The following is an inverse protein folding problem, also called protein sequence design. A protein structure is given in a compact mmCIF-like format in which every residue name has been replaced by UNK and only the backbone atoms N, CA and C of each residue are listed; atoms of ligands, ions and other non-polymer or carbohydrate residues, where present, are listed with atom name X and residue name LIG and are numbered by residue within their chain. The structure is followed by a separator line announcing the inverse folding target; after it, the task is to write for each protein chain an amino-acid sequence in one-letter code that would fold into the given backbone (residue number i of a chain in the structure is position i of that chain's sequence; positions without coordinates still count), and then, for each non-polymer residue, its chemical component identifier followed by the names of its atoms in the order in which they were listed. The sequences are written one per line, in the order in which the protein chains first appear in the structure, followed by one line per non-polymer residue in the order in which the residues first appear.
data_IF_265322252170
#
_entry.id   IF_265322252170
#
_cell.length_a   1.000
_cell.length_b   1.000
_cell.length_c   1.000
_cell.angle_alpha   90.00
_cell.angle_beta   90.00
_cell.angle_gamma   90.00
#
_symmetry.space_group_name_H-M   'P 1'
#
loop_
_entity.id
_entity.type
_entity.pdbx_description
1 polymer ?
#
# COMPACT_ATOMS: atom_id res chain seq x y z
N UNK A 1 -0.39 -18.53 -20.47
CA UNK A 1 -0.04 -17.26 -21.49
C UNK A 1 -0.70 -16.28 -20.67
N UNK A 2 -1.87 -16.20 -20.35
CA UNK A 2 -2.87 -15.26 -19.15
C UNK A 2 -1.93 -14.99 -18.11
N UNK A 3 -1.28 -14.04 -17.59
CA UNK A 3 -0.57 -14.12 -15.88
C UNK A 3 0.80 -14.76 -16.46
N UNK A 4 1.48 -14.57 -17.32
CA UNK A 4 2.87 -14.82 -17.91
C UNK A 4 3.63 -13.98 -16.99
N UNK A 5 4.28 -13.45 -16.75
CA UNK A 5 5.34 -12.67 -16.51
C UNK A 5 6.49 -12.10 -17.32
N UNK A 6 6.47 -11.00 -18.00
CA UNK A 6 7.40 -10.77 -18.85
C UNK A 6 8.06 -9.81 -18.15
N UNK A 7 9.83 -9.95 -17.91
CA UNK A 7 10.81 -9.38 -17.02
C UNK A 7 12.10 -8.91 -18.64
N UNK A 8 12.46 -7.32 -18.64
CA UNK A 8 13.27 -7.14 -19.25
C UNK A 8 14.59 -6.46 -18.32
N UNK A 9 15.45 -7.36 -18.22
CA UNK A 9 16.86 -6.96 -16.97
C UNK A 9 18.14 -6.10 -18.26
N UNK A 10 19.17 -5.49 -17.64
CA UNK A 10 20.28 -5.18 -18.02
C UNK A 10 21.22 -5.19 -16.71
N UNK A 11 22.52 -5.81 -17.21
CA UNK A 11 23.25 -5.72 -15.88
C UNK A 11 23.08 -6.60 -14.88
N UNK A 12 22.38 -7.57 -15.29
CA UNK A 12 21.24 -8.75 -13.56
C UNK A 12 20.50 -7.79 -12.82
N UNK A 13 19.99 -6.46 -13.43
CA UNK A 13 19.07 -5.45 -12.68
C UNK A 13 17.45 -5.76 -13.84
N UNK A 14 16.57 -5.77 -12.81
CA UNK A 14 14.88 -5.58 -13.62
C UNK A 14 15.10 -4.62 -13.93
N UNK A 15 15.11 -3.86 -15.07
CA UNK A 15 14.25 -2.60 -15.72
C UNK A 15 12.68 -2.58 -15.62
N UNK A 16 12.30 -3.60 -16.43
CA UNK A 16 10.74 -3.38 -16.41
C UNK A 16 10.50 -5.27 -16.23
N UNK A 17 9.10 -5.29 -15.59
CA UNK A 17 8.08 -6.20 -15.26
C UNK A 17 6.36 -5.60 -15.98
N UNK A 18 6.20 -6.71 -16.45
CA UNK A 18 4.69 -6.34 -17.10
C UNK A 18 3.74 -7.67 -16.55
N UNK A 19 2.23 -8.30 -17.04
CA UNK A 19 1.71 -9.21 -17.26
C UNK A 19 1.13 -9.69 -18.41
N UNK A 20 1.06 -10.61 -18.83
CA UNK A 20 0.23 -10.69 -20.57
C UNK A 20 -1.15 -10.92 -20.34
N UNK A 21 -1.83 -10.43 -20.51
CA UNK A 21 -3.16 -10.62 -20.37
C UNK A 21 -3.94 -10.03 -22.10
N UNK A 22 -5.23 -10.46 -22.67
CA UNK A 22 -5.30 -10.18 -23.53
C UNK A 22 -4.47 -10.28 -25.22
N UNK A 23 -3.72 -10.68 -24.88
CA UNK A 23 -2.45 -10.23 -26.20
C UNK A 23 -1.49 -9.85 -26.04
N UNK A 24 -1.94 -8.72 -25.05
CA UNK A 24 -1.12 -7.32 -24.59
C UNK A 24 0.23 -7.64 -23.22
N UNK A 25 1.06 -6.86 -22.83
CA UNK A 25 1.82 -6.81 -21.56
C UNK A 25 0.97 -5.64 -20.84
N UNK A 26 0.46 -6.14 -19.65
CA UNK A 26 -0.07 -4.33 -18.69
C UNK A 26 1.50 -4.61 -17.80
N UNK A 27 1.94 -3.19 -17.63
CA UNK A 27 2.94 -2.86 -17.13
C UNK A 27 2.29 -1.22 -16.14
N UNK A 28 3.25 -0.86 -15.42
CA UNK A 28 3.35 -0.31 -15.01
C UNK A 28 4.42 1.15 -15.60
N UNK A 29 4.69 1.71 -15.96
CA UNK A 29 5.05 2.99 -16.31
C UNK A 29 5.26 4.01 -15.75
N UNK A 30 6.88 4.17 -15.18
CA UNK A 30 7.19 5.90 -14.48
C UNK A 30 7.02 6.93 -15.27
N UNK A 31 6.51 7.98 -15.54
CA UNK A 31 6.78 8.83 -16.43
C UNK A 31 7.57 9.91 -15.09
N UNK A 32 8.78 10.35 -15.69
CA UNK A 32 9.62 11.27 -14.90
C UNK A 32 9.30 13.11 -15.12
N UNK A 33 8.34 13.29 -14.23
CA UNK A 33 8.38 14.90 -14.74
C UNK A 33 9.22 15.85 -13.78
N UNK A 34 9.36 16.92 -14.12
CA UNK A 34 10.31 18.25 -13.66
C UNK A 34 10.18 18.36 -12.43
N UNK A 35 9.11 18.56 -11.69
CA UNK A 35 8.28 18.39 -10.17
C UNK A 35 7.97 16.71 -9.63
N UNK A 36 7.50 16.34 -10.07
CA UNK A 36 7.38 15.10 -9.79
C UNK A 36 7.23 13.57 -10.41
N UNK A 37 7.46 12.61 -10.09
CA UNK A 37 7.19 11.45 -11.16
C UNK A 37 5.61 11.05 -10.97
N UNK A 38 5.54 10.78 -11.75
CA UNK A 38 4.28 9.88 -12.24
C UNK A 38 3.98 8.38 -12.65
N UNK A 39 2.77 7.76 -12.03
CA UNK A 39 2.69 6.21 -12.33
C UNK A 39 2.12 6.13 -13.32
N UNK A 40 1.57 5.56 -14.82
CA UNK A 40 0.64 5.14 -15.32
C UNK A 40 0.68 3.39 -15.70
N UNK A 41 -1.06 3.20 -15.96
CA UNK A 41 -0.71 1.71 -15.78
C UNK A 41 -1.18 1.56 -17.55
N UNK A 42 -0.44 1.02 -18.57
CA UNK A 42 -1.06 0.85 -19.73
C UNK A 42 -0.84 -1.07 -20.25
N UNK A 43 -1.65 -0.86 -21.57
CA UNK A 43 -1.40 -2.28 -22.35
C UNK A 43 -0.08 -1.73 -23.72
N UNK A 44 0.60 -2.85 -23.52
CA UNK A 44 1.16 -2.97 -24.69
C UNK A 44 1.61 -4.15 -25.29
N UNK A 45 2.03 -3.78 -26.63
CA UNK A 45 2.49 -5.29 -27.18
C UNK A 45 3.82 -5.38 -26.48
N UNK A 46 4.62 -6.73 -27.00
CA UNK A 46 5.78 -7.82 -26.33
C UNK A 46 6.72 -6.59 -27.07
N UNK A 47 6.72 -6.39 -28.30
CA UNK A 47 7.90 -5.43 -29.14
C UNK A 47 7.91 -4.17 -27.77
N UNK A 48 7.16 -3.52 -28.27
CA UNK A 48 7.00 -2.30 -27.33
C UNK A 48 7.68 -1.81 -26.10
N UNK A 49 6.90 -3.03 -25.28
CA UNK A 49 7.15 -3.44 -23.96
C UNK A 49 8.84 -3.83 -23.70
N UNK A 50 9.58 -4.56 -24.75
CA UNK A 50 10.84 -5.06 -24.37
C UNK A 50 11.68 -3.96 -25.31
N UNK A 51 11.42 -2.84 -25.93
CA UNK A 51 11.97 -2.64 -27.35
C UNK A 51 13.03 -3.04 -27.89
N UNK A 52 13.29 -4.26 -28.25
CA UNK A 52 14.24 -4.82 -28.59
C UNK A 52 15.46 -5.59 -27.85
N UNK A 53 15.23 -5.38 -26.60
CA UNK A 53 16.12 -5.73 -25.60
C UNK A 53 15.83 -7.31 -24.92
N UNK A 54 16.46 -8.09 -24.65
CA UNK A 54 16.65 -9.57 -24.30
C UNK A 54 15.48 -9.27 -23.15
N UNK A 55 14.48 -10.61 -23.01
CA UNK A 55 13.85 -10.60 -21.89
C UNK A 55 13.60 -11.77 -21.67
N UNK A 56 13.05 -12.46 -20.33
CA UNK A 56 12.85 -13.85 -19.53
C UNK A 56 11.09 -13.82 -19.48
N UNK A 57 10.61 -14.77 -19.39
CA UNK A 57 9.19 -15.19 -19.46
C UNK A 57 8.81 -16.43 -18.55
N UNK A 58 8.25 -15.76 -17.32
CA UNK A 58 8.18 -16.19 -16.51
C UNK A 58 6.91 -16.82 -16.35
N UNK A 59 6.33 -17.97 -16.00
CA UNK A 59 4.92 -18.72 -15.13
C UNK A 59 4.96 -19.21 -13.92
N UNK A 60 3.31 -18.58 -13.32
CA UNK A 60 3.48 -18.86 -11.94
C UNK A 60 3.21 -19.96 -11.69
N UNK A 61 3.76 -21.09 -10.97
CA UNK A 61 3.74 -22.57 -11.04
C UNK A 61 1.92 -22.85 -10.59
N UNK A 62 1.33 -22.29 -9.40
CA UNK A 62 0.48 -22.45 -8.69
C UNK A 62 -0.77 -21.42 -9.65
N UNK A 63 -0.84 -21.38 -10.93
CA UNK A 63 -1.83 -20.86 -11.92
C UNK A 63 -1.91 -19.33 -11.33
N UNK A 64 -2.86 -18.81 -12.28
CA UNK A 64 -3.11 -17.63 -12.45
C UNK A 64 -4.42 -17.64 -11.27
N UNK A 65 -4.44 -16.54 -10.43
CA UNK A 65 -5.75 -16.44 -9.43
C UNK A 65 -7.09 -16.05 -10.42
N UNK A 66 -8.06 -17.08 -9.73
CA UNK A 66 -9.36 -16.05 -10.30
C UNK A 66 -10.02 -15.17 -10.55
N UNK A 67 -9.42 -14.08 -9.96
CA UNK A 67 -9.69 -12.88 -9.52
C UNK A 67 -8.76 -12.06 -10.16
N UNK A 68 -7.13 -12.51 -10.76
CA UNK A 68 -6.71 -11.69 -11.95
C UNK A 68 -7.16 -10.79 -13.02
N UNK A 69 -8.10 -11.07 -13.89
CA UNK A 69 -9.07 -11.09 -14.15
C UNK A 69 -9.33 -9.01 -13.54
N UNK A 70 -10.08 -9.46 -13.03
CA UNK A 70 -10.44 -8.45 -11.86
C UNK A 70 -9.90 -7.45 -11.44
N UNK A 71 -8.29 -7.80 -10.95
CA UNK A 71 -7.15 -7.20 -10.46
C UNK A 71 -6.89 -6.24 -11.67
N UNK A 72 -6.58 -6.90 -12.43
CA UNK A 72 -6.42 -5.78 -13.89
C UNK A 72 -7.36 -4.69 -14.63
N UNK A 73 -8.85 -5.18 -14.68
CA UNK A 73 -9.12 -4.22 -14.69
C UNK A 73 -9.25 -2.73 -13.77
N UNK A 74 -8.99 -3.23 -12.05
CA UNK A 74 -9.19 -2.29 -10.99
C UNK A 74 -8.30 -1.32 -11.21
N UNK A 75 -6.99 -2.32 -11.51
CA UNK A 75 -5.55 -1.78 -12.19
C UNK A 75 -5.92 -0.38 -13.21
N UNK A 76 -6.18 -1.25 -14.04
CA UNK A 76 -6.44 -0.22 -15.61
C UNK A 76 -7.58 0.99 -15.17
N UNK A 77 -8.81 1.02 -14.60
CA UNK A 77 -9.41 1.84 -13.98
C UNK A 77 -8.85 3.38 -12.78
N UNK A 78 -7.57 3.19 -12.90
CA UNK A 78 -7.30 3.58 -11.93
C UNK A 78 -6.81 5.17 -12.35
N UNK A 79 -6.80 6.27 -12.37
CA UNK A 79 -5.74 7.57 -12.48
C UNK A 79 -4.63 7.45 -12.15
N UNK A 80 -3.56 8.38 -12.80
CA UNK A 80 -2.12 8.08 -12.64
C UNK A 80 -1.78 8.71 -11.27
N UNK A 81 -1.12 7.97 -10.75
CA UNK A 81 -0.67 8.23 -9.19
C UNK A 81 0.22 9.48 -9.22
N UNK A 82 -0.02 10.35 -8.42
CA UNK A 82 0.91 11.76 -8.47
C UNK A 82 2.16 11.24 -7.34
N UNK A 83 3.30 11.61 -7.43
CA UNK A 83 4.34 11.30 -5.92
C UNK A 83 4.77 9.89 -5.84
N UNK A 84 4.43 9.02 -6.81
CA UNK A 84 5.08 7.56 -6.74
C UNK A 84 6.35 7.12 -6.50
N UNK A 85 6.65 7.81 -5.14
CA UNK A 85 8.05 7.16 -5.40
C UNK A 85 7.96 6.06 -5.15
N UNK A 86 9.68 5.08 -5.75
CA UNK A 86 9.63 3.74 -4.93
C UNK A 86 8.71 2.60 -4.92
N UNK A 87 7.21 2.71 -5.75
CA UNK A 87 6.94 1.76 -6.09
C UNK A 87 7.47 0.93 -7.61
N UNK A 88 7.99 -0.03 -7.48
CA UNK A 88 8.60 -0.93 -8.32
C UNK A 88 8.01 -1.91 -8.78
N UNK A 89 8.27 -2.07 -10.31
CA UNK A 89 7.42 -2.92 -11.55
C UNK A 89 6.93 -4.38 -11.37
N UNK A 90 8.19 -4.76 -10.29
CA UNK A 90 7.66 -6.35 -9.67
C UNK A 90 6.30 -6.37 -8.70
N UNK A 91 6.55 -5.37 -7.66
CA UNK A 91 5.67 -4.75 -6.71
C UNK A 91 4.27 -5.08 -7.51
N UNK A 92 4.15 -4.31 -8.44
CA UNK A 92 3.24 -4.24 -9.46
C UNK A 92 2.49 -5.17 -9.83
N UNK A 93 3.59 -6.54 -10.34
CA UNK A 93 3.07 -7.72 -11.29
C UNK A 93 2.51 -8.69 -9.77
N UNK A 94 3.60 -8.25 -8.34
CA UNK A 94 3.06 -9.10 -7.81
C UNK A 94 1.61 -8.87 -6.83
N UNK A 95 1.37 -7.69 -7.14
CA UNK A 95 0.02 -7.62 -6.50
C UNK A 95 -1.72 -7.87 -7.42
N UNK A 96 -1.11 -7.88 -8.61
CA UNK A 96 -1.89 -8.49 -9.86
C UNK A 96 -2.05 -9.92 -9.75
N UNK A 97 -0.66 -10.43 -8.94
CA UNK A 97 -0.91 -12.17 -9.19
C UNK A 97 -1.18 -12.75 -7.62
N UNK A 98 -1.42 -11.55 -6.93
CA UNK A 98 -2.20 -12.02 -5.43
C UNK A 98 -0.89 -12.56 -4.67
N UNK A 99 0.64 -12.28 -4.96
CA UNK A 99 1.57 -12.77 -4.15
C UNK A 99 1.33 -11.88 -3.03
N UNK A 100 1.74 -12.27 -1.40
CA UNK A 100 1.49 -11.82 -0.02
C UNK A 100 2.92 -11.07 0.23
N UNK A 101 3.35 -10.04 0.26
CA UNK A 101 4.39 -9.35 0.82
C UNK A 101 3.85 -8.83 1.48
N UNK A 102 4.74 -8.97 2.83
CA UNK A 102 4.59 -8.86 4.34
C UNK A 102 5.07 -7.59 4.25
N UNK A 103 4.15 -6.28 5.10
CA UNK A 103 4.98 -4.83 5.05
C UNK A 103 6.08 -4.59 5.49
N UNK A 104 6.90 -3.40 5.11
CA UNK A 104 7.83 -2.90 5.64
C UNK A 104 7.64 -1.18 6.33
N UNK A 105 8.60 -0.84 6.91
CA UNK A 105 8.80 0.65 7.08
C UNK A 105 8.80 1.42 5.84
N UNK A 106 8.97 0.79 4.86
CA UNK A 106 9.27 1.74 3.68
C UNK A 106 8.04 1.82 2.94
N UNK A 107 7.42 0.70 3.14
CA UNK A 107 5.90 0.62 2.92
C UNK A 107 4.94 1.89 3.49
N UNK A 108 5.09 2.29 4.61
CA UNK A 108 4.49 3.66 5.31
C UNK A 108 4.52 4.69 4.74
N UNK A 109 5.47 5.17 4.11
CA UNK A 109 5.97 6.48 3.25
C UNK A 109 5.44 6.46 1.76
N UNK A 110 5.63 5.21 1.21
CA UNK A 110 4.43 5.35 0.02
C UNK A 110 3.11 5.10 0.37
N UNK A 111 2.58 4.45 1.34
CA UNK A 111 1.18 4.99 1.58
C UNK A 111 0.72 6.55 2.26
N UNK A 112 1.87 6.69 2.95
CA UNK A 112 1.87 8.14 3.27
C UNK A 112 1.30 9.45 2.16
N UNK A 113 2.48 9.22 0.77
CA UNK A 113 1.72 9.64 -0.60
C UNK A 113 0.34 9.48 -1.64
N UNK A 114 0.20 8.64 -1.38
CA UNK A 114 -1.41 8.08 -1.86
C UNK A 114 -1.21 7.21 -2.42
N UNK A 115 -0.22 5.74 -1.86
CA UNK A 115 -0.36 4.40 -2.65
C UNK A 115 -1.22 3.62 -1.50
N UNK A 116 -1.78 2.16 -2.64
CA UNK A 116 -2.64 1.43 -1.50
C UNK A 116 -1.77 0.48 -0.62
N UNK A 117 -2.44 0.74 0.79
CA UNK A 117 -1.42 -0.68 1.04
C UNK A 117 -1.80 -2.03 0.66
N UNK A 118 -0.32 -2.72 0.05
CA UNK A 118 -0.12 -3.76 -0.11
C UNK A 118 -0.57 -5.20 1.16
N UNK A 119 -1.62 -5.93 0.67
CA UNK A 119 -2.15 -6.98 1.29
C UNK A 119 -3.49 -6.78 1.84
N UNK A 120 -4.00 -5.40 1.65
CA UNK A 120 -5.13 -5.16 1.45
C UNK A 120 -6.16 -4.73 0.16
N UNK A 121 -7.30 -5.26 0.87
CA UNK A 121 -8.56 -4.66 -0.19
C UNK A 121 -9.43 -3.48 -0.39
N UNK A 122 -9.78 -2.51 -1.29
CA UNK A 122 -10.29 -1.72 -1.43
C UNK A 122 -11.55 -2.05 -0.93
N UNK A 123 -12.35 -1.20 0.01
CA UNK A 123 -13.44 -1.29 0.69
C UNK A 123 -14.59 -0.05 0.22
N UNK A 124 -13.48 1.34 0.09
CA UNK A 124 -14.25 2.56 -0.35
C UNK A 124 -13.03 3.57 -0.98
N UNK A 125 -12.95 3.92 -2.10
CA UNK A 125 -12.05 5.21 -2.49
C UNK A 125 -12.09 6.11 -1.80
N UNK A 126 -11.36 7.31 -2.04
CA UNK A 126 -11.32 8.59 -1.55
C UNK A 126 -12.39 9.57 -2.24
N UNK A 127 -13.03 8.86 -3.56
CA UNK A 127 -13.92 9.19 -4.41
C UNK A 127 -15.56 9.38 -3.71
N UNK A 128 -15.52 8.11 -3.48
CA UNK A 128 -16.64 7.11 -3.19
C UNK A 128 -17.75 7.87 -2.15
N UNK A 129 -18.80 8.10 -2.05
CA UNK A 129 -19.58 8.15 -0.91
C UNK A 129 -19.74 7.03 0.58
N UNK A 130 -19.63 7.40 1.60
CA UNK A 130 -19.78 6.25 2.93
C UNK A 130 -21.04 5.57 2.60
N UNK A 131 -20.84 4.75 2.73
CA UNK A 131 -22.42 3.86 2.41
C UNK A 131 -22.13 2.69 3.84
N UNK A 132 -21.68 3.65 4.96
CA UNK A 132 -21.98 2.38 6.30
C UNK A 132 -21.24 0.89 6.26
N UNK A 133 -19.74 0.31 5.76
CA UNK A 133 -18.96 -0.90 5.56
C UNK A 133 -18.25 -0.83 6.27
N UNK A 134 -17.45 0.05 7.12
CA UNK A 134 -16.49 -0.17 8.17
C UNK A 134 -16.67 -1.50 9.34
N UNK A 135 -15.38 -2.49 9.42
CA UNK A 135 -15.54 -3.28 10.31
C UNK A 135 -14.39 -3.46 11.08
N UNK A 136 -14.62 -4.07 12.12
CA UNK A 136 -13.40 -4.18 13.07
C UNK A 136 -12.05 -4.25 12.31
N UNK A 137 -11.25 -3.55 12.50
CA UNK A 137 -9.58 -3.51 11.95
C UNK A 137 -9.58 -3.18 10.29
N UNK A 138 -10.62 -2.89 10.11
CA UNK A 138 -10.52 -1.70 8.58
C UNK A 138 -9.58 -0.66 8.96
N UNK A 139 -8.74 -0.29 7.66
CA UNK A 139 -7.74 1.00 7.87
C UNK A 139 -8.42 1.86 7.33
N UNK A 140 -8.10 3.19 8.07
CA UNK A 140 -8.90 4.59 7.39
C UNK A 140 -7.65 5.58 6.78
N UNK A 141 -7.35 5.93 5.36
CA UNK A 141 -6.80 6.81 5.19
C UNK A 141 -7.61 8.01 5.17
N UNK A 142 -7.22 8.85 5.37
CA UNK A 142 -8.32 10.65 5.09
C UNK A 142 -6.91 11.77 4.70
N UNK A 143 -7.57 11.94 3.84
CA UNK A 143 -6.90 13.13 2.76
C UNK A 143 -6.73 14.21 3.55
N UNK A 144 -6.03 14.94 4.27
CA UNK A 144 -5.30 16.39 4.22
C UNK A 144 -3.65 16.59 3.31
N UNK A 145 -3.43 17.54 3.87
CA UNK A 145 -2.00 18.32 3.44
C UNK A 145 -1.70 17.28 3.56
N UNK A 146 -1.55 16.54 4.23
CA UNK A 146 -0.97 15.01 4.38
C UNK A 146 -1.50 14.11 4.73
N UNK A 147 -2.02 12.57 4.09
CA UNK A 147 -2.54 11.41 4.71
C UNK A 147 -2.23 11.17 6.43
N UNK A 148 -4.09 10.99 6.45
CA UNK A 148 -3.97 10.59 7.95
C UNK A 148 -4.09 9.40 8.39
N UNK A 149 -3.47 8.62 8.95
CA UNK A 149 -4.01 7.14 9.02
C UNK A 149 -5.02 6.92 10.35
N UNK A 150 -5.47 5.82 10.45
CA UNK A 150 -6.29 5.33 11.37
C UNK A 150 -6.64 3.88 11.86
N UNK A 151 -7.06 2.91 12.25
CA UNK A 151 -8.16 1.51 12.50
C UNK A 151 -9.22 1.62 13.10
N UNK A 152 -10.12 1.01 12.16
CA UNK A 152 -11.63 1.24 13.45
C UNK A 152 -11.10 0.12 14.27
N UNK A 153 -11.20 -0.05 15.47
CA UNK A 153 -11.77 -0.67 16.48
C UNK A 153 -12.54 -1.37 17.25
N UNK A 154 -13.67 -1.16 16.32
CA UNK A 154 -15.07 -1.61 17.39
C UNK A 154 -15.75 -2.14 15.99
N UNK A 155 -16.63 -3.56 16.18
CA UNK A 155 -17.61 -4.04 16.04
C UNK A 155 -19.03 -3.24 15.73
N UNK A 156 -19.07 -2.30 16.57
CA UNK A 156 -20.51 -1.52 16.54
C UNK A 156 -20.46 -0.16 15.85
N UNK A 157 -19.69 0.15 14.86
CA UNK A 157 -19.46 1.16 14.10
C UNK A 157 -18.16 1.69 14.49
N UNK A 158 -18.16 3.22 13.72
CA UNK A 158 -16.45 2.84 12.82
C UNK A 158 -16.03 4.33 14.04
N UNK A 159 -15.48 3.78 15.26
CA UNK A 159 -14.52 3.88 16.33
C UNK A 159 -12.99 3.80 16.01
N UNK A 160 -12.47 5.12 15.27
CA UNK A 160 -10.94 4.37 14.69
C UNK A 160 -10.14 5.44 15.83
N UNK A 161 -9.27 4.43 16.36
CA UNK A 161 -7.96 4.64 16.79
C UNK A 161 -7.02 5.41 15.80
N UNK A 162 -6.52 6.07 16.11
CA UNK A 162 -5.30 6.91 16.08
C UNK A 162 -4.27 7.43 16.69
N UNK A 163 -2.76 7.87 16.13
CA UNK A 163 -1.89 8.58 16.44
C UNK A 163 -1.81 9.86 16.28
N UNK A 164 -2.20 10.99 16.92
CA UNK A 164 -2.29 12.58 16.62
C UNK A 164 -1.21 13.19 17.45
N UNK A 165 -0.86 14.26 16.84
CA UNK A 165 0.20 15.21 17.20
C UNK A 165 -0.52 16.28 17.91
N UNK A 166 -0.08 16.76 18.85
CA UNK A 166 -0.72 17.52 19.59
C UNK A 166 0.07 18.40 19.84
N UNK A 167 0.06 19.98 19.90
CA UNK A 167 0.79 20.93 20.14
C UNK A 167 0.68 21.31 21.41
N UNK A 168 2.28 21.67 22.21
CA UNK A 168 2.14 21.97 23.63
C UNK A 168 2.57 22.92 23.73
N UNK A 169 2.49 24.69 24.37
CA UNK A 169 2.72 25.59 24.82
C UNK A 169 2.57 26.60 23.69
N UNK A 170 3.11 27.94 24.05
CA UNK A 170 2.73 29.32 23.79
C UNK A 170 3.98 30.02 22.97
N UNK A 171 5.12 28.67 23.41
CA UNK A 171 6.55 29.21 22.67
C UNK A 171 6.58 29.31 21.05
N UNK A 172 7.72 29.85 20.53
CA UNK A 172 8.71 29.66 19.26
C UNK A 172 8.75 28.74 19.11
N UNK A 173 9.11 27.03 19.69
CA UNK A 173 9.47 26.05 19.71
C UNK A 173 8.47 25.35 19.37
N UNK A 174 8.08 24.52 18.79
CA UNK A 174 6.86 23.74 17.99
C UNK A 174 7.27 22.20 19.01
N UNK A 175 6.95 21.97 20.09
CA UNK A 175 6.60 21.14 21.12
C UNK A 175 5.24 20.27 20.31
N UNK A 176 5.45 19.31 19.82
CA UNK A 176 4.46 18.17 19.45
C UNK A 176 4.69 16.98 20.32
N UNK A 177 3.78 16.61 20.99
CA UNK A 177 3.45 15.10 21.85
C UNK A 177 2.23 14.26 21.07
N UNK A 178 2.82 13.28 20.80
CA UNK A 178 1.97 12.54 20.41
C UNK A 178 1.14 11.60 20.81
N UNK A 179 -0.29 11.41 20.95
CA UNK A 179 -1.48 10.79 21.66
C UNK A 179 -2.04 10.27 20.95
N UNK A 180 -2.16 8.60 21.55
CA UNK A 180 -3.11 7.33 21.07
C UNK A 180 -4.17 7.81 21.72
N UNK A 181 -5.21 7.97 20.48
CA UNK A 181 -7.03 8.25 21.40
C UNK A 181 -7.55 7.44 20.39
N UNK A 182 -9.05 7.56 20.63
CA UNK A 182 -10.26 6.92 20.30
C UNK A 182 -11.14 7.90 19.85
N UNK A 183 -11.48 8.34 18.70
CA UNK A 183 -12.60 9.01 17.89
C UNK A 183 -13.88 8.37 16.82
N UNK A 184 -14.89 9.21 17.04
CA UNK A 184 -15.62 8.63 15.86
C UNK A 184 -14.96 9.24 14.60
N UNK A 185 -15.78 8.37 13.27
CA UNK A 185 -14.90 8.32 12.04
C UNK A 185 -15.58 10.36 11.71
N UNK A 186 -16.09 10.59 12.23
CA UNK A 186 -16.52 12.20 12.09
C UNK A 186 -15.85 12.98 12.77
N UNK A 187 -15.39 12.75 13.72
CA UNK A 187 -14.31 13.38 14.36
C UNK A 187 -12.73 12.86 13.87
N UNK A 188 -12.50 12.15 12.87
CA UNK A 188 -11.11 11.65 12.47
C UNK A 188 -11.14 12.13 11.05
N UNK A 189 -12.21 12.11 10.27
CA UNK A 189 -12.04 13.04 9.20
C UNK A 189 -12.20 13.95 8.81
N UNK A 190 -12.78 14.36 10.06
CA UNK A 190 -13.46 16.24 9.77
C UNK A 190 -14.15 16.76 8.59
N UNK A 191 -14.71 16.27 7.68
CA UNK A 191 -15.30 16.41 6.93
C UNK A 191 -14.75 16.25 5.71
N UNK A 192 -12.99 15.72 5.78
CA UNK A 192 -12.51 15.29 4.49
C UNK A 192 -12.89 14.01 3.93
N UNK A 193 -11.94 14.06 2.42
CA UNK A 193 -12.84 13.27 2.02
C UNK A 193 -11.16 11.67 2.23
N UNK A 194 -11.81 10.23 2.42
CA UNK A 194 -11.00 9.57 2.89
C UNK A 194 -11.48 8.03 2.43
N UNK A 195 -10.26 6.46 2.52
CA UNK A 195 -10.55 5.81 1.55
C UNK A 195 -10.45 4.69 3.17
N UNK A 196 -10.87 3.46 2.83
CA UNK A 196 -11.04 2.29 3.72
C UNK A 196 -10.50 1.16 2.87
N UNK A 197 -9.69 0.79 3.41
CA UNK A 197 -8.88 -0.74 3.32
C UNK A 197 -9.08 -2.15 4.31
N UNK A 198 -9.68 -2.92 3.50
CA UNK A 198 -9.57 -4.39 4.83
C UNK A 198 -8.50 -5.22 4.08
N UNK A 199 -7.79 -5.49 5.54
CA UNK A 199 -7.11 -6.73 5.09
C UNK A 199 -7.13 -8.02 4.63
N UNK A 200 -6.44 -8.76 3.40
CA UNK A 200 -7.11 -9.69 3.02
C UNK A 200 -6.94 -11.37 3.84
N UNK A 201 -6.12 -11.36 4.40
CA UNK A 201 -5.50 -12.00 5.58
C UNK A 201 -6.29 -11.88 6.60
N UNK A 202 -7.66 -10.92 7.40
CA UNK A 202 -8.17 -10.59 8.22
C UNK A 202 -7.28 -10.48 9.23
N UNK A 203 -7.90 -9.58 9.99
CA UNK A 203 -7.57 -9.53 11.60
C UNK A 203 -6.76 -10.29 12.30
N UNK A 204 -6.01 -9.71 12.65
CA UNK A 204 -4.84 -10.62 13.50
C UNK A 204 -5.56 -10.61 15.19
N UNK A 205 -5.79 -11.90 16.04
CA UNK A 205 -6.26 -11.67 16.89
C UNK A 205 -5.75 -11.30 18.34
N UNK A 206 -4.68 -10.75 18.06
CA UNK A 206 -3.76 -10.44 19.22
C UNK A 206 -4.14 -8.61 18.90
N UNK A 207 -5.55 -8.11 17.81
CA UNK A 207 -5.31 -6.88 17.78
C UNK A 207 -5.74 -6.11 18.68
N UNK A 208 -7.28 -6.86 19.87
CA UNK A 208 -7.80 -5.95 20.56
C UNK A 208 -6.70 -5.76 21.58
N UNK A 209 -6.18 -6.79 21.66
CA UNK A 209 -5.20 -6.46 22.78
C UNK A 209 -4.27 -5.58 22.39
N UNK A 210 -3.58 -5.25 21.16
CA UNK A 210 -2.81 -4.16 20.96
C UNK A 210 -3.36 -2.75 20.97
N UNK A 211 -4.71 -2.87 20.30
CA UNK A 211 -5.34 -1.13 20.70
C UNK A 211 -5.29 -1.28 22.48
N UNK A 212 -5.84 -2.24 23.34
CA UNK A 212 -5.24 -2.12 24.81
C UNK A 212 -4.06 -1.53 25.02
N UNK A 213 -3.32 -2.34 24.78
CA UNK A 213 -1.86 -1.49 25.18
C UNK A 213 -1.45 -0.44 24.40
N UNK A 214 -1.90 0.23 23.31
CA UNK A 214 -1.34 1.37 22.69
C UNK A 214 -1.60 2.52 23.23
N UNK A 215 -3.55 2.18 24.20
CA UNK A 215 -3.66 3.01 24.49
C UNK A 215 -3.02 3.38 26.06
N UNK A 216 -3.00 2.71 26.83
CA UNK A 216 -2.24 2.40 28.27
C UNK A 216 -1.13 3.17 27.78
N UNK A 217 -0.36 2.96 26.69
CA UNK A 217 0.96 3.98 26.40
C UNK A 217 1.30 5.44 25.86
N UNK A 218 1.36 6.34 27.02
CA UNK A 218 1.94 7.24 26.19
C UNK A 218 3.14 7.81 25.45
N UNK A 219 2.96 7.75 24.60
CA UNK A 219 4.25 8.21 23.26
C UNK A 219 5.20 8.81 24.37
N UNK A 220 6.20 8.58 24.25
CA UNK A 220 7.61 8.93 24.51
C UNK A 220 7.77 10.35 23.89
N UNK A 221 8.10 11.00 24.45
CA UNK A 221 8.09 12.55 23.59
C UNK A 221 9.80 12.52 23.10
N UNK A 222 9.77 12.89 21.67
CA UNK A 222 10.68 12.67 20.47
C UNK A 222 10.63 11.33 19.54
N UNK A 223 9.97 10.31 19.65
CA UNK A 223 10.00 9.41 18.33
C UNK A 223 9.34 10.33 16.99
N UNK A 224 9.96 11.00 16.46
CA UNK A 224 10.13 11.48 15.31
C UNK A 224 9.68 10.47 14.21
N UNK A 225 9.88 9.14 14.58
CA UNK A 225 9.84 7.97 13.62
C UNK A 225 8.57 7.23 13.72
N UNK A 226 7.39 7.90 14.49
CA UNK A 226 6.21 7.45 14.30
C UNK A 226 5.30 8.09 13.30
N UNK A 227 5.01 8.12 11.92
CA UNK A 227 3.61 8.16 10.73
C UNK A 227 2.88 7.78 11.89
N UNK A 228 1.78 8.48 11.88
CA UNK A 228 0.27 7.57 11.53
C UNK A 228 0.52 6.52 10.59
N UNK A 229 0.64 6.94 9.87
CA UNK A 229 0.34 5.28 8.98
C UNK A 229 1.23 4.13 9.80
N UNK A 230 2.53 4.62 9.82
CA UNK A 230 3.13 3.39 10.38
C UNK A 230 2.56 2.70 12.23
N UNK A 231 2.25 3.47 13.00
CA UNK A 231 1.29 3.46 14.19
C UNK A 231 -0.32 2.53 13.47
N UNK A 232 -1.04 2.91 12.29
CA UNK A 232 -1.92 2.26 12.05
C UNK A 232 -1.46 0.75 11.60
N UNK A 233 -0.24 0.77 10.76
CA UNK A 233 0.06 -0.85 10.24
C UNK A 233 0.55 -1.54 11.24
N UNK A 234 1.23 -0.87 12.14
CA UNK A 234 1.64 -2.13 13.37
C UNK A 234 0.47 -2.47 13.94
N UNK A 235 -0.38 -1.67 14.81
CA UNK A 235 -1.56 -2.15 15.06
C UNK A 235 -1.76 -3.56 14.18
N UNK A 236 -2.14 -3.74 13.21
CA UNK A 236 -2.77 -4.45 12.41
C UNK A 236 -1.88 -5.51 11.71
N UNK A 237 -0.24 -5.31 11.22
CA UNK A 237 0.76 -6.75 11.04
C UNK A 237 1.41 -6.77 12.45
N UNK A 238 2.18 -6.05 12.90
CA UNK A 238 3.04 -6.21 14.15
C UNK A 238 4.15 -5.23 13.82
N UNK A 239 5.48 -5.00 14.51
CA UNK A 239 6.35 -4.55 14.33
C UNK A 239 6.44 -4.81 13.11
N UNK A 240 6.85 -3.50 12.33
CA UNK A 240 7.36 -3.68 10.69
C UNK A 240 8.75 -3.58 10.73
N UNK A 241 9.63 -4.28 10.06
CA UNK A 241 11.02 -4.51 9.74
C UNK A 241 10.99 -3.22 9.29
N UNK A 242 12.57 -2.68 8.97
CA UNK A 242 13.53 -2.06 7.79
C UNK A 242 14.21 -2.34 7.30
N UNK A 243 13.37 -3.38 6.20
CA UNK A 243 13.60 -4.21 4.76
C UNK A 243 13.70 -3.15 3.63
N UNK A 244 14.44 -2.77 2.59
CA UNK A 244 14.20 -1.99 1.60
C UNK A 244 14.42 -3.51 0.56
N UNK A 245 13.31 -3.58 -0.45
CA UNK A 245 13.25 -4.96 -0.78
C UNK A 245 13.32 -4.56 -2.52
N UNK A 246 14.92 -5.11 -2.47
CA UNK A 246 15.07 -5.17 -3.94
C UNK A 246 14.37 -5.86 -5.24
N UNK A 247 14.37 -5.72 -6.36
CA UNK A 247 13.83 -6.41 -7.51
C UNK A 247 14.45 -7.44 -7.55
N UNK A 248 15.31 -8.03 -6.89
CA UNK A 248 15.89 -9.26 -7.22
C UNK A 248 15.54 -10.25 -5.90
N UNK A 249 15.50 -9.63 -4.74
CA UNK A 249 14.51 -10.11 -3.46
C UNK A 249 13.39 -10.82 -4.24
N UNK A 250 12.65 -9.83 -4.84
CA UNK A 250 10.92 -10.00 -4.97
C UNK A 250 10.97 -11.37 -6.58
N UNK A 251 12.07 -11.53 -7.45
CA UNK A 251 12.05 -12.08 -8.61
C UNK A 251 12.34 -13.52 -7.67
N UNK A 252 13.27 -13.54 -6.74
CA UNK A 252 12.94 -14.87 -6.36
C UNK A 252 12.08 -15.09 -5.19
N UNK A 253 11.22 -14.65 -4.72
CA UNK A 253 10.05 -14.71 -4.08
C UNK A 253 9.00 -15.17 -5.34
N UNK A 254 8.80 -14.55 -6.43
CA UNK A 254 8.32 -15.04 -7.01
C UNK A 254 8.58 -16.57 -8.11
N UNK A 255 9.68 -16.87 -8.18
CA UNK A 255 10.68 -17.68 -9.10
C UNK A 255 11.48 -18.60 -8.65
N UNK A 256 12.17 -18.00 -7.76
CA UNK A 256 13.10 -19.07 -6.98
C UNK A 256 12.92 -20.54 -6.78
N UNK A 257 11.97 -20.80 -6.51
CA UNK A 257 11.69 -22.57 -6.90
C UNK A 257 11.56 -23.39 -8.21
N UNK A 258 12.29 -22.75 -8.96
CA UNK A 258 12.33 -23.17 -10.78
C UNK A 258 13.93 -23.18 -10.90
N UNK A 259 14.31 -24.47 -10.13
CA UNK A 259 14.97 -25.19 -10.66
C UNK A 259 14.15 -26.37 -11.63
#
# INVERSE_FOLDING_TARGET
MEGDVFIVKDERKVQKAGLYNDGQIIQLQVLTGIFYNSTEINKVNVDAFTRGKSFAVYRKEKGIPQSFKNNVDEAMSKCPETNFHGYNCMEFVMELLEVYLPLTKSDCSKIAFGTKPKGFKVVKNFADDYNSNAMLGDLFLVQGGYLQAGVCCSEKGPKIIQLTARRIGHSFILDFVHIVNIVHLNGFSAGMRYAIYRRTQGIPDSFKKKVEKALSRMPKRRQAEYSNVLFALELLSGKLEEKERDVEDLNDILFGDTE
#
